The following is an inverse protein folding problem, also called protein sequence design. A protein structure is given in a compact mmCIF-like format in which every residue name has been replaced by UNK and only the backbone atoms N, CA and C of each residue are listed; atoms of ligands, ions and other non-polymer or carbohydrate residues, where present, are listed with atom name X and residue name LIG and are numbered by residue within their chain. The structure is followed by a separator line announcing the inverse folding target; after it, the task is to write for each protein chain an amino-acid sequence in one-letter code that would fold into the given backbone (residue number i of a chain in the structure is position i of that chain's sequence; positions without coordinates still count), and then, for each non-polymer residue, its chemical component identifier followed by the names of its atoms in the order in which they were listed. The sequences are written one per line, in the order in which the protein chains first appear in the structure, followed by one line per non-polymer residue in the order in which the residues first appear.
data_IF_922470592686
#
_entry.id   IF_922470592686
#
_cell.length_a   1.000
_cell.length_b   1.000
_cell.length_c   1.000
_cell.angle_alpha   90.00
_cell.angle_beta   90.00
_cell.angle_gamma   90.00
#
_symmetry.space_group_name_H-M   'P 1'
#
loop_
_entity.id
_entity.type
_entity.pdbx_description
1 polymer ?
#
# COMPACT_ATOMS: atom_id res chain seq x y z
N UNK A 1 -3.79 -13.71 5.55
CA UNK A 1 -2.42 -12.64 5.56
C UNK A 1 -2.04 -12.57 7.02
N UNK A 2 -0.66 -12.69 6.58
CA UNK A 2 -0.04 -12.40 8.07
C UNK A 2 0.61 -11.34 7.90
N UNK A 3 0.45 -10.61 9.05
CA UNK A 3 0.87 -9.39 9.34
C UNK A 3 1.81 -8.62 8.63
N UNK A 4 2.60 -8.65 8.53
CA UNK A 4 4.06 -8.12 7.79
C UNK A 4 3.69 -7.98 6.63
N UNK A 5 3.13 -9.07 5.81
CA UNK A 5 2.42 -9.18 4.09
C UNK A 5 1.54 -8.42 3.89
N UNK A 6 0.71 -7.88 5.17
CA UNK A 6 -0.58 -6.59 5.49
C UNK A 6 0.56 -5.71 5.26
N UNK A 7 1.30 -5.53 6.55
CA UNK A 7 2.13 -3.93 6.41
C UNK A 7 2.47 -3.54 5.20
N UNK A 8 3.30 -4.10 4.19
CA UNK A 8 3.70 -4.12 2.82
C UNK A 8 2.85 -3.93 1.61
N UNK A 9 1.48 -4.40 1.80
CA UNK A 9 0.75 -4.20 0.89
C UNK A 9 0.33 -2.69 1.07
N UNK A 10 -0.19 -2.35 2.90
CA UNK A 10 -0.95 -1.28 2.82
C UNK A 10 0.43 -0.01 2.62
N UNK A 11 1.59 -0.15 3.16
CA UNK A 11 3.16 0.66 2.76
C UNK A 11 3.20 1.08 0.85
N UNK A 12 2.63 -0.18 0.24
CA UNK A 12 3.36 -0.26 -1.56
C UNK A 12 1.71 0.79 -2.09
N UNK A 13 0.84 0.55 -1.14
CA UNK A 13 -0.34 1.77 -1.87
C UNK A 13 -0.15 3.07 -1.35
N UNK A 14 0.05 3.26 -0.23
CA UNK A 14 0.60 4.53 -0.09
C UNK A 14 2.04 5.15 -0.54
N UNK A 15 2.49 4.57 -0.82
CA UNK A 15 4.11 4.81 -1.50
C UNK A 15 3.34 5.21 -3.15
N UNK A 16 2.79 4.48 -3.54
CA UNK A 16 1.92 4.49 -5.27
C UNK A 16 0.95 6.09 -5.08
N UNK A 17 0.40 6.33 -4.08
CA UNK A 17 -0.22 7.39 -3.91
C UNK A 17 0.50 8.83 -3.75
N UNK A 18 1.48 8.53 -2.75
CA UNK A 18 2.44 9.37 -2.73
C UNK A 18 3.68 10.02 -3.79
N UNK A 19 3.74 8.67 -4.66
CA UNK A 19 4.07 9.42 -6.03
C UNK A 19 3.61 10.12 -6.91
N UNK A 20 2.55 9.49 -6.70
CA UNK A 20 1.17 10.15 -8.29
C UNK A 20 1.33 11.53 -7.28
N UNK A 21 1.09 11.83 -6.07
CA UNK A 21 1.01 13.45 -5.50
C UNK A 21 2.21 14.65 -5.85
N UNK A 22 3.52 13.57 -6.00
CA UNK A 22 4.63 14.46 -6.25
C UNK A 22 5.65 14.41 -4.83
N UNK A 23 4.87 13.83 -3.46
CA UNK A 23 5.39 13.88 -2.09
C UNK A 23 5.76 13.21 -1.42
N UNK A 24 7.26 13.12 -1.54
CA UNK A 24 7.81 12.02 -1.05
C UNK A 24 7.98 11.81 0.50
N UNK A 25 7.45 10.67 0.85
CA UNK A 25 7.09 10.43 2.76
C UNK A 25 7.63 9.48 3.28
N UNK A 26 7.69 9.67 4.59
CA UNK A 26 7.96 8.77 5.32
C UNK A 26 6.37 7.20 5.87
N UNK A 27 6.67 5.96 6.11
CA UNK A 27 5.69 5.22 6.25
C UNK A 27 6.13 4.43 7.48
N UNK A 28 5.70 4.20 8.58
CA UNK A 28 5.92 3.40 9.72
C UNK A 28 4.00 2.56 9.92
N UNK A 29 4.57 1.48 10.06
CA UNK A 29 3.35 0.99 10.80
C UNK A 29 3.82 -0.09 12.22
N UNK A 30 3.09 0.05 13.11
CA UNK A 30 3.34 -0.56 14.61
C UNK A 30 1.86 -1.44 14.69
N UNK A 31 2.22 -2.81 15.66
CA UNK A 31 1.52 -3.28 15.80
C UNK A 31 0.90 -2.83 17.18
N UNK A 32 -0.56 -3.17 17.47
CA UNK A 32 -1.43 -3.00 18.95
C UNK A 32 -0.32 -3.07 20.33
N UNK A 33 0.89 -4.04 20.55
CA UNK A 33 1.55 -3.99 21.58
C UNK A 33 2.96 -2.73 21.33
N UNK A 34 3.02 -2.02 20.43
CA UNK A 34 3.87 -0.55 20.35
C UNK A 34 5.28 -1.18 19.40
N UNK A 35 5.28 -2.24 18.59
CA UNK A 35 6.35 -2.86 18.21
C UNK A 35 6.40 -2.50 16.89
N UNK A 36 7.36 -1.83 16.55
CA UNK A 36 7.24 -2.02 14.84
C UNK A 36 7.82 -2.71 13.62
N UNK A 37 6.73 -2.91 12.95
CA UNK A 37 6.43 -4.11 12.08
C UNK A 37 7.21 -3.51 10.43
N UNK A 38 6.88 -2.48 10.53
CA UNK A 38 7.81 -1.68 9.17
C UNK A 38 8.29 -0.36 9.19
N UNK A 39 8.87 -0.04 8.39
CA UNK A 39 9.59 1.71 8.45
C UNK A 39 10.33 1.78 7.28
N UNK A 40 9.62 2.45 6.15
CA UNK A 40 10.91 3.08 5.73
C UNK A 40 11.00 4.40 5.23
N UNK A 41 11.46 5.18 4.58
CA UNK A 41 11.19 6.92 3.65
C UNK A 41 11.69 6.92 2.19
N UNK A 42 10.97 7.44 1.46
CA UNK A 42 11.25 7.96 0.42
C UNK A 42 12.29 8.74 0.51
N UNK A 43 13.03 8.45 -1.18
CA UNK A 43 13.89 9.53 -1.51
C UNK A 43 13.42 11.01 -2.15
N UNK A 44 14.07 11.78 -0.85
CA UNK A 44 13.46 13.60 -1.63
C UNK A 44 12.57 13.54 0.18
N UNK A 45 12.13 12.95 0.88
CA UNK A 45 11.39 12.55 2.41
C UNK A 45 11.88 13.80 3.41
N UNK A 46 11.79 14.25 3.81
CA UNK A 46 12.06 15.34 4.48
C UNK A 46 13.04 13.90 6.26
N UNK A 47 13.92 14.41 6.75
CA UNK A 47 14.02 13.36 7.91
C UNK A 47 13.90 13.71 9.26
N UNK A 48 12.93 14.45 9.29
CA UNK A 48 12.01 14.41 10.55
C UNK A 48 10.74 13.07 10.44
N UNK A 49 10.08 13.38 8.95
CA UNK A 49 9.14 12.70 8.84
C UNK A 49 9.05 11.14 9.33
N UNK A 50 10.35 10.54 9.20
CA UNK A 50 9.98 9.32 10.32
C UNK A 50 10.17 8.94 11.47
N UNK A 51 10.61 10.29 12.19
CA UNK A 51 10.01 9.95 13.67
C UNK A 51 8.60 10.32 13.81
N UNK A 52 8.08 10.91 13.23
CA UNK A 52 6.58 11.67 13.15
C UNK A 52 6.02 10.61 12.30
N UNK A 53 6.10 9.87 11.20
CA UNK A 53 5.12 8.54 10.83
C UNK A 53 5.38 7.69 12.22
N UNK A 54 6.42 7.31 12.81
CA UNK A 54 6.36 6.57 13.85
C UNK A 54 5.42 6.67 14.66
N UNK A 55 5.48 8.30 15.35
CA UNK A 55 4.50 8.50 16.31
C UNK A 55 3.01 8.56 15.77
N UNK A 56 2.63 8.93 14.73
CA UNK A 56 1.54 8.84 14.11
C UNK A 56 0.93 7.32 13.82
N UNK A 57 1.79 6.39 13.53
CA UNK A 57 1.79 5.19 13.72
C UNK A 57 1.04 4.57 15.08
N UNK A 58 2.09 5.00 15.91
CA UNK A 58 2.29 4.49 17.44
C UNK A 58 0.51 4.76 18.27
N UNK A 59 0.26 5.93 17.69
CA UNK A 59 -0.77 7.13 17.97
C UNK A 59 -1.98 5.83 17.65
N UNK A 60 -1.82 5.88 16.89
CA UNK A 60 -3.34 5.11 16.22
C UNK A 60 -3.20 3.65 16.37
N UNK A 61 -2.12 2.97 16.69
CA UNK A 61 -2.26 1.29 17.15
C UNK A 61 -2.56 1.28 18.80
N UNK A 62 -2.21 2.49 19.22
CA UNK A 62 -2.88 2.20 20.92
C UNK A 62 -3.76 2.96 21.49
N UNK A 63 -4.47 3.95 19.86
CA UNK A 63 -5.64 4.44 20.61
C UNK A 63 -6.49 4.05 19.95
N UNK A 64 -6.38 3.53 18.52
CA UNK A 64 -7.35 3.09 18.10
C UNK A 64 -8.17 3.87 17.09
N UNK A 65 -7.83 5.48 16.93
CA UNK A 65 -8.11 6.41 16.23
C UNK A 65 -7.73 7.15 15.34
N UNK A 66 -8.02 7.68 14.33
CA UNK A 66 -6.52 8.45 13.50
C UNK A 66 -6.23 9.44 13.89
N UNK A 67 -5.37 9.69 13.43
CA UNK A 67 -4.88 11.06 14.48
C UNK A 67 -5.59 12.77 14.49
N UNK A 68 -5.92 12.28 13.07
CA UNK A 68 -6.53 13.41 12.83
C UNK A 68 -7.97 13.73 13.44
N UNK A 69 -8.33 12.39 13.64
CA UNK A 69 -9.57 13.01 14.72
C UNK A 69 -9.44 13.13 16.25
N UNK A 70 -8.14 12.71 17.19
CA UNK A 70 -7.99 12.98 18.05
C UNK A 70 -7.49 14.44 18.51
N UNK A 71 -7.00 15.27 17.15
CA UNK A 71 -6.51 16.63 17.52
C UNK A 71 -7.29 17.68 18.76
N UNK A 72 -8.75 17.46 18.28
CA UNK A 72 -9.55 18.48 19.34
C UNK A 72 -9.70 17.49 20.57
N UNK A 73 -9.85 16.48 20.67
CA UNK A 73 -9.79 15.68 22.17
C UNK A 73 -8.51 16.49 22.87
N UNK A 74 -7.41 16.63 22.17
CA UNK A 74 -6.30 16.52 23.49
C UNK A 74 -5.80 18.50 23.44
N UNK A 75 -7.13 19.16 22.69
CA UNK A 75 -6.80 21.01 23.58
C UNK A 75 -7.27 20.83 24.44
N UNK A 76 -6.46 21.99 25.39
CA UNK A 76 -6.63 22.58 26.87
C UNK A 76 -8.57 22.67 26.93
N UNK A 77 -8.54 22.17 28.08
CA UNK A 77 -9.92 21.74 28.58
C UNK A 77 -10.90 20.74 28.66
N UNK A 78 -10.12 19.71 27.45
CA UNK A 78 -10.72 19.15 26.79
C UNK A 78 -9.93 17.42 27.50
N UNK A 79 -11.11 16.21 27.36
CA UNK A 79 -10.74 15.39 28.46
C UNK A 79 -9.04 14.37 28.03
N UNK A 80 -8.90 14.42 26.92
CA UNK A 80 -7.24 13.73 26.56
C UNK A 80 -6.69 15.27 26.51
N UNK A 81 -6.31 16.26 27.19
CA UNK A 81 -5.48 17.12 27.27
C UNK A 81 -3.91 16.29 28.08
N UNK A 82 -4.07 15.82 28.86
CA UNK A 82 -3.13 15.29 29.46
C UNK A 82 -2.20 14.19 28.58
N UNK A 83 -2.59 13.42 26.94
CA UNK A 83 -2.29 12.04 26.55
C UNK A 83 -0.75 12.57 25.69
N UNK A 84 -1.04 14.11 25.43
CA UNK A 84 0.44 14.12 24.21
C UNK A 84 1.71 14.51 25.62
N UNK A 85 1.47 15.17 26.73
CA UNK A 85 2.62 14.25 27.77
C UNK A 85 2.54 13.27 28.35
N UNK A 86 2.01 11.91 28.40
CA UNK A 86 1.94 10.51 28.83
C UNK A 86 3.18 9.57 27.92
N UNK A 87 3.52 8.87 27.73
CA UNK A 87 4.49 7.77 27.65
C UNK A 87 5.85 8.52 26.61
N UNK A 88 5.98 9.40 27.68
CA UNK A 88 7.44 10.38 27.00
C UNK A 88 7.06 10.65 25.95
N UNK A 89 5.67 11.48 25.56
CA UNK A 89 5.67 12.60 24.65
C UNK A 89 5.78 11.69 23.10
N UNK A 90 4.95 10.20 23.06
CA UNK A 90 5.24 9.56 21.75
C UNK A 90 4.15 9.48 20.94
N UNK A 91 3.12 10.16 21.98
CA UNK A 91 1.71 10.02 21.31
C UNK A 91 1.92 11.49 19.92
N UNK A 92 1.30 11.54 18.90
CA UNK A 92 0.87 12.13 18.29
C UNK A 92 -0.71 12.59 17.44
N UNK A 93 -0.88 14.18 17.89
CA UNK A 93 -2.28 14.48 17.25
C UNK A 93 -2.67 14.95 15.96
N UNK A 94 -1.52 15.04 15.10
CA UNK A 94 -1.62 15.34 13.67
C UNK A 94 -1.67 14.42 12.76
N UNK A 95 -2.46 15.06 12.00
CA UNK A 95 -3.23 14.07 10.92
C UNK A 95 -2.10 13.30 10.18
N UNK A 96 -2.22 12.06 9.13
CA UNK A 96 -1.94 11.20 8.81
C UNK A 96 -1.46 9.98 9.50
N UNK A 97 -2.10 9.67 10.78
CA UNK A 97 -2.47 8.46 10.89
C UNK A 97 -3.66 7.77 11.20
N UNK A 98 -3.69 6.32 11.02
CA UNK A 98 -4.84 5.60 10.59
C UNK A 98 -4.93 4.14 11.50
N UNK A 99 -5.74 3.36 12.09
CA UNK A 99 -5.67 2.34 13.24
C UNK A 99 -6.13 1.48 11.36
N UNK A 100 -5.45 0.25 11.83
CA UNK A 100 -5.73 -0.93 10.75
C UNK A 100 -6.25 -1.99 11.18
N UNK A 101 -6.98 -2.95 10.78
CA UNK A 101 -7.78 -3.85 11.08
C UNK A 101 -7.88 -5.24 10.26
N UNK A 102 -7.84 -5.77 10.30
CA UNK A 102 -8.35 -7.59 10.38
C UNK A 102 -9.25 -8.21 10.37
N UNK A 103 -10.40 -8.79 9.86
CA UNK A 103 -11.60 -9.05 9.94
C UNK A 103 -12.10 -8.11 11.19
N UNK A 104 -12.22 -7.03 11.36
CA UNK A 104 -12.66 -5.81 12.24
C UNK A 104 -12.12 -5.93 13.33
N UNK A 105 -10.84 -6.71 13.60
CA UNK A 105 -10.33 -6.98 14.83
C UNK A 105 -9.24 -5.96 14.12
N UNK A 106 -8.75 -4.89 15.35
CA UNK A 106 -7.38 -3.60 15.51
C UNK A 106 -6.63 -4.81 15.60
N UNK A 107 -5.18 -4.64 14.48
CA UNK A 107 -4.03 -5.31 14.87
C UNK A 107 -2.83 -4.13 14.79
N UNK A 108 -3.07 -2.72 13.80
CA UNK A 108 -2.04 -2.20 13.88
C UNK A 108 -2.74 -0.63 13.65
N UNK A 109 -1.63 -0.21 13.81
CA UNK A 109 -1.82 1.30 13.12
C UNK A 109 -0.62 1.67 12.13
N UNK A 110 -0.95 2.57 11.24
CA UNK A 110 0.07 2.94 10.26
C UNK A 110 0.22 4.83 10.21
N UNK A 111 1.21 5.18 10.59
CA UNK A 111 1.67 6.73 10.34
C UNK A 111 2.20 7.12 9.04
N UNK A 112 2.01 8.02 8.50
CA UNK A 112 2.88 8.47 6.74
C UNK A 112 3.14 10.05 7.52
N UNK A 113 3.97 10.64 6.81
CA UNK A 113 4.48 11.80 6.76
C UNK A 113 5.78 12.33 5.69
N UNK A 114 5.38 13.31 5.38
CA UNK A 114 6.46 14.30 4.37
C UNK A 114 5.59 15.29 3.66
N UNK A 115 4.82 15.10 3.38
CA UNK A 115 3.91 16.76 2.89
C UNK A 115 3.34 17.95 3.93
N UNK A 116 2.60 18.82 3.65
CA UNK A 116 1.46 19.08 4.55
C UNK A 116 0.43 18.24 5.27
N UNK A 117 -0.06 18.39 6.55
CA UNK A 117 -0.73 17.63 6.90
C UNK A 117 -2.18 16.95 6.34
N UNK A 118 -2.87 18.02 5.85
CA UNK A 118 -3.76 17.40 4.66
C UNK A 118 -3.37 16.71 3.69
N UNK A 119 -2.06 16.97 2.86
CA UNK A 119 -1.62 15.89 2.43
C UNK A 119 -1.20 14.40 2.65
N UNK A 120 -0.51 14.54 3.78
CA UNK A 120 -0.46 13.06 4.60
C UNK A 120 -1.93 12.65 5.30
N UNK A 121 -2.76 13.11 5.26
CA UNK A 121 -4.13 12.22 5.40
C UNK A 121 -5.01 12.08 3.85
N UNK A 122 -4.86 13.10 2.94
CA UNK A 122 -5.41 12.19 1.96
C UNK A 122 -4.47 11.79 0.85
N UNK A 123 -3.20 11.29 1.12
CA UNK A 123 -2.65 10.47 0.62
C UNK A 123 -2.74 9.06 1.38
N UNK A 124 -2.75 9.11 3.05
CA UNK A 124 -2.98 8.36 3.45
C UNK A 124 -4.72 7.15 3.20
N UNK A 125 -5.49 8.40 3.51
CA UNK A 125 -7.29 8.13 2.89
C UNK A 125 -6.90 7.11 1.75
N UNK A 126 -6.33 7.82 0.43
CA UNK A 126 -6.20 7.29 -0.54
C UNK A 126 -5.53 5.70 -0.62
N UNK A 127 -4.41 5.66 -0.23
CA UNK A 127 -3.83 4.19 -0.01
C UNK A 127 -4.57 3.54 1.07
N UNK A 128 -5.45 3.69 1.77
CA UNK A 128 -6.27 2.85 2.64
C UNK A 128 -7.46 2.26 1.65
N UNK A 129 -7.82 3.28 0.96
CA UNK A 129 -9.00 3.07 0.21
C UNK A 129 -8.71 0.96 -0.29
N UNK A 130 -9.92 0.10 0.19
CA UNK A 130 -9.71 -0.90 -0.61
C UNK A 130 -9.92 -0.56 -1.91
N UNK A 131 -8.89 -0.81 -3.19
CA UNK A 131 -8.86 -1.05 -4.04
C UNK A 131 -10.28 -1.29 -5.00
N UNK A 132 -11.07 0.00 -5.37
CA UNK A 132 -12.41 -0.60 -5.70
C UNK A 132 -12.25 -1.74 -6.98
N UNK A 133 -12.63 -2.62 -6.51
CA UNK A 133 -12.53 -4.05 -6.80
C UNK A 133 -12.22 -3.65 -8.53
N UNK A 134 -11.03 -3.95 -8.88
CA UNK A 134 -10.34 -3.84 -10.40
C UNK A 134 -10.77 -5.30 -10.57
N UNK A 135 -11.97 -5.45 -11.09
CA UNK A 135 -12.01 -6.76 -11.87
C UNK A 135 -10.72 -7.48 -12.13
N UNK A 136 -9.69 -8.46 -10.67
CA UNK A 136 -9.23 -9.36 -11.16
C UNK A 136 -9.47 -10.67 -12.01
N UNK A 137 -9.57 -9.77 -13.40
CA UNK A 137 -10.17 -10.96 -14.39
C UNK A 137 -9.38 -12.47 -14.36
N UNK A 138 -9.98 -13.26 -13.92
CA UNK A 138 -9.16 -14.98 -13.75
C UNK A 138 -8.86 -14.82 -14.84
N UNK A 139 -7.95 -14.33 -15.46
CA UNK A 139 -7.10 -14.98 -16.64
C UNK A 139 -6.65 -16.13 -16.84
N UNK A 140 -6.97 -17.40 -17.42
CA UNK A 140 -7.26 -18.72 -17.57
C UNK A 140 -6.12 -18.87 -18.42
N UNK A 141 -4.76 -18.94 -18.73
CA UNK A 141 -4.01 -19.59 -19.98
C UNK A 141 -4.64 -20.84 -20.51
N UNK A 142 -5.49 -20.58 -21.99
CA UNK A 142 -6.06 -21.92 -22.23
C UNK A 142 -5.17 -21.88 -23.73
N UNK A 143 -4.45 -23.31 -24.09
CA UNK A 143 -3.18 -23.06 -25.12
C UNK A 143 -4.23 -24.51 -26.37
N UNK A 144 -4.64 -23.81 -27.29
CA UNK A 144 -5.71 -25.21 -28.06
C UNK A 144 -4.35 -25.19 -29.88
N UNK A 145 -4.43 -26.52 -29.81
CA UNK A 145 -3.60 -26.39 -31.19
C UNK A 145 -4.77 -26.54 -32.04
N UNK A 146 -4.69 -25.67 -33.16
CA UNK A 146 -5.66 -25.82 -34.51
C UNK A 146 -4.66 -25.95 -35.74
N UNK A 147 -4.97 -27.44 -36.02
CA UNK A 147 -4.49 -27.91 -37.07
C UNK A 147 -5.13 -26.98 -38.55
N UNK A 148 -3.49 -26.44 -39.21
CA UNK A 148 -3.54 -26.19 -40.56
C UNK A 148 -3.13 -27.04 -41.66
N UNK A 149 -3.32 -26.67 -42.86
CA UNK A 149 -3.14 -27.46 -43.97
C UNK A 149 -1.86 -26.76 -44.64
N UNK A 150 -1.02 -25.69 -43.94
CA UNK A 150 0.03 -24.66 -44.53
C UNK A 150 0.36 -23.56 -43.44
N UNK A 151 1.15 -23.83 -42.85
CA UNK A 151 1.71 -23.09 -41.52
C UNK A 151 2.15 -21.71 -41.66
N UNK A 152 2.60 -21.35 -42.95
CA UNK A 152 3.38 -20.23 -43.25
C UNK A 152 2.11 -19.46 -43.81
N UNK A 153 1.21 -19.61 -44.29
CA UNK A 153 0.07 -18.70 -44.84
C UNK A 153 -0.76 -18.37 -43.15
N UNK A 154 -1.05 -19.48 -42.46
CA UNK A 154 -1.73 -19.04 -41.04
C UNK A 154 -0.64 -18.11 -40.70
N UNK A 155 0.72 -17.99 -40.30
CA UNK A 155 1.33 -17.27 -39.71
C UNK A 155 1.30 -15.88 -40.38
N UNK A 156 1.34 -15.71 -41.09
CA UNK A 156 1.05 -13.97 -42.12
C UNK A 156 -0.26 -13.92 -41.93
N UNK A 157 -1.44 -14.73 -41.74
CA UNK A 157 -2.84 -14.22 -41.71
C UNK A 157 -3.05 -13.83 -40.50
N UNK A 158 -2.35 -14.46 -38.91
CA UNK A 158 -3.02 -13.69 -37.60
C UNK A 158 -1.58 -12.65 -37.57
N UNK A 159 0.05 -12.63 -38.21
CA UNK A 159 0.22 -11.20 -38.18
C UNK A 159 -0.24 -10.32 -38.30
N UNK A 160 -0.89 -10.33 -40.07
CA UNK A 160 -1.66 -9.39 -40.13
C UNK A 160 -2.74 -8.64 -39.54
N UNK A 161 -3.35 -9.51 -38.82
CA UNK A 161 -4.43 -9.04 -37.58
C UNK A 161 -3.75 -8.68 -36.65
N UNK A 162 -2.40 -8.09 -36.53
CA UNK A 162 -1.55 -7.88 -35.34
C UNK A 162 -1.37 -8.80 -34.03
N UNK A 163 -1.42 -10.02 -34.43
CA UNK A 163 -0.64 -11.08 -33.43
C UNK A 163 0.81 -10.92 -33.54
N UNK A 164 1.07 -10.86 -32.01
CA UNK A 164 2.75 -11.31 -32.08
C UNK A 164 2.33 -12.83 -31.73
N UNK A 165 4.01 -13.58 -33.08
CA UNK A 165 4.46 -14.86 -33.08
C UNK A 165 5.65 -14.34 -31.83
N UNK A 166 5.57 -15.31 -30.71
CA UNK A 166 5.99 -15.65 -29.64
C UNK A 166 7.56 -16.82 -29.85
N UNK A 167 6.54 -17.96 -30.46
CA UNK A 167 7.52 -18.99 -30.16
C UNK A 167 7.05 -19.70 -31.59
N UNK A 168 8.00 -20.25 -32.07
CA UNK A 168 7.91 -21.11 -33.86
C UNK A 168 8.68 -22.50 -33.66
N UNK A 169 7.75 -23.25 -33.20
CA UNK A 169 8.61 -24.73 -32.99
C UNK A 169 8.34 -25.73 -34.18
N UNK A 170 9.33 -26.21 -35.02
CA UNK A 170 9.90 -27.10 -35.73
C UNK A 170 10.20 -28.44 -34.79
N UNK A 171 8.63 -29.13 -34.91
CA UNK A 171 9.22 -30.87 -34.33
C UNK A 171 9.96 -31.36 -35.37
N UNK A 172 11.70 -31.83 -35.01
CA UNK A 172 12.30 -33.00 -35.57
C UNK A 172 11.68 -34.29 -35.75
N UNK A 173 11.45 -34.64 -37.24
CA UNK A 173 11.20 -35.78 -37.19
C UNK A 173 12.15 -36.99 -36.67
N UNK A 174 11.90 -37.71 -36.03
CA UNK A 174 12.30 -38.65 -35.34
C UNK A 174 12.61 -39.49 -36.39
N UNK A 175 13.46 -39.60 -36.87
CA UNK A 175 13.62 -40.83 -38.52
C UNK A 175 14.26 -42.09 -37.35
N UNK A 176 13.13 -43.12 -37.24
CA UNK A 176 13.44 -44.47 -37.05
C UNK A 176 14.57 -44.66 -35.59
#
# INVERSE_FOLDING_TARGET
MDLLSYAKTIAERIEAEAARATVPMAVCIIDIHGNIILKHRMSGAPTFSLELSERKAYTSALVGLRTAELSPMVQPGQALFPLMGVAGGRFCSMGGGAPLHIDGQLVAGVGISGGTVEQDVDILEAGLREPAATDTVDMKIEVVVLPVSDVERAKRFYADLGWRLDIDYQAQAIIA
#
